data_IF_042447751362
#
_entry.id   IF_042447751362
#
_cell.length_a   1.000
_cell.length_b   1.000
_cell.length_c   1.000
_cell.angle_alpha   90.00
_cell.angle_beta   90.00
_cell.angle_gamma   90.00
#
_symmetry.space_group_name_H-M   'P 1'
#
loop_
_entity.id
_entity.type
_entity.pdbx_description
1 polymer ?
#
# COMPACT_ATOMS: atom_id res chain seq x y z
N UNK A 1 -14.77 -15.45 -5.49
CA UNK A 1 -15.13 -14.12 -6.44
C UNK A 1 -13.64 -13.44 -6.15
N UNK A 2 -13.23 -12.96 -7.88
CA UNK A 2 -12.14 -11.52 -7.58
C UNK A 2 -13.12 -10.74 -8.00
N UNK A 3 -12.97 -9.28 -6.45
CA UNK A 3 -13.10 -7.98 -6.95
C UNK A 3 -12.36 -7.70 -8.17
N UNK A 4 -13.11 -6.84 -8.77
CA UNK A 4 -12.45 -6.03 -10.07
C UNK A 4 -12.91 -4.30 -10.29
N UNK A 5 -11.95 -3.78 -10.04
CA UNK A 5 -12.22 -2.10 -10.27
C UNK A 5 -11.64 -1.74 -11.93
N UNK A 6 -12.67 -1.04 -12.38
CA UNK A 6 -13.29 -0.82 -13.78
C UNK A 6 -12.32 1.25 -13.49
N UNK A 7 -11.54 1.55 -14.65
CA UNK A 7 -11.66 2.91 -14.83
C UNK A 7 -11.14 3.36 -16.01
N UNK A 8 -10.87 4.59 -16.22
CA UNK A 8 -11.04 5.10 -17.51
C UNK A 8 -9.69 5.12 -17.89
N UNK A 9 -8.73 4.73 -19.04
CA UNK A 9 -7.70 5.13 -19.71
C UNK A 9 -6.52 3.86 -19.51
N UNK A 10 -5.55 3.66 -19.73
CA UNK A 10 -4.55 2.79 -20.09
C UNK A 10 -3.42 2.69 -18.73
N UNK A 11 -4.10 1.55 -17.44
CA UNK A 11 -3.84 2.44 -16.44
C UNK A 11 -3.03 1.24 -15.85
N UNK A 12 -3.01 0.03 -16.93
CA UNK A 12 -2.02 -1.81 -16.41
C UNK A 12 -1.00 -1.16 -15.92
N UNK A 13 -0.18 -0.35 -15.67
CA UNK A 13 0.62 -0.03 -14.53
C UNK A 13 0.39 0.33 -12.89
N UNK A 14 0.17 -0.85 -12.47
CA UNK A 14 -0.42 -0.63 -10.99
C UNK A 14 1.20 -1.16 -9.71
N UNK A 15 0.39 -0.44 -8.69
CA UNK A 15 1.70 -0.90 -7.77
C UNK A 15 0.69 -2.32 -7.04
N UNK A 16 1.40 -3.07 -7.30
CA UNK A 16 1.11 -4.94 -6.99
C UNK A 16 0.96 -4.43 -4.84
N UNK A 17 2.07 -3.64 -4.42
CA UNK A 17 1.71 -3.71 -2.70
C UNK A 17 1.10 -2.52 -2.37
N UNK A 18 0.09 -1.95 -3.55
CA UNK A 18 -1.16 -0.92 -3.00
C UNK A 18 -1.94 -1.81 -2.09
N UNK A 19 -2.40 -1.41 -1.19
CA UNK A 19 -3.67 -1.93 -0.47
C UNK A 19 -4.90 -1.31 -0.88
N UNK A 20 -5.70 -1.61 -1.15
CA UNK A 20 -7.14 -0.95 -1.49
C UNK A 20 -8.00 -1.41 -0.55
N UNK A 21 -8.80 -0.50 0.29
CA UNK A 21 -9.54 -0.53 1.29
C UNK A 21 -8.99 0.27 2.84
N UNK A 22 -9.97 -0.26 3.69
CA UNK A 22 -10.81 -1.32 4.34
C UNK A 22 -12.19 -0.92 3.46
N UNK A 23 -12.81 -1.94 3.09
CA UNK A 23 -14.67 -1.53 2.49
C UNK A 23 -15.29 -1.73 4.13
N UNK A 24 -16.48 -1.64 3.33
CA UNK A 24 -17.79 -1.55 4.67
C UNK A 24 -17.78 -2.49 5.12
N UNK A 25 -17.50 -3.58 5.09
CA UNK A 25 -16.75 -5.03 6.18
C UNK A 25 -15.34 -5.05 6.70
N UNK A 26 -15.17 -4.18 6.15
CA UNK A 26 -12.85 -4.14 7.08
C UNK A 26 -12.69 -5.23 5.87
N UNK A 27 -12.93 -5.85 4.75
CA UNK A 27 -12.13 -6.24 3.54
C UNK A 27 -10.65 -5.34 3.32
N UNK A 28 -9.45 -5.85 2.79
CA UNK A 28 -8.83 -5.05 2.00
C UNK A 28 -8.18 -6.23 0.98
N UNK A 29 -7.60 -5.52 0.16
CA UNK A 29 -7.69 -6.46 -1.30
C UNK A 29 -6.16 -5.61 -1.67
N UNK A 30 -5.60 -6.49 -2.45
CA UNK A 30 -4.66 -6.05 -3.71
C UNK A 30 -4.62 -6.65 -4.79
N UNK A 31 -4.22 -5.64 -6.25
CA UNK A 31 -4.13 -5.82 -7.21
C UNK A 31 -2.42 -7.17 -7.43
N UNK A 32 -3.62 -7.95 -8.85
CA UNK A 32 -2.86 -8.78 -8.81
C UNK A 32 -2.28 -8.77 -10.23
N UNK A 33 -3.71 -7.90 -11.40
CA UNK A 33 -3.42 -7.96 -12.94
C UNK A 33 -4.11 -6.82 -13.53
N UNK A 34 -4.17 -6.53 -14.67
CA UNK A 34 -4.74 -5.35 -15.21
C UNK A 34 -4.70 -5.68 -16.33
N UNK A 35 -5.84 -5.45 -17.12
CA UNK A 35 -6.44 -5.83 -18.85
C UNK A 35 -6.76 -4.59 -18.95
N UNK A 36 -6.24 -3.83 -19.59
CA UNK A 36 -6.71 -2.38 -21.26
C UNK A 36 -7.52 -3.42 -22.02
N UNK A 37 -8.46 -2.75 -22.32
CA UNK A 37 -9.46 -3.21 -22.82
C UNK A 37 -9.59 -1.50 -24.42
N UNK A 38 -8.43 -1.53 -25.36
CA UNK A 38 -8.81 -0.03 -26.30
C UNK A 38 -9.94 0.31 -26.96
N UNK A 39 -10.97 -0.78 -27.05
CA UNK A 39 -12.21 -0.31 -27.69
C UNK A 39 -13.18 0.07 -27.05
N UNK A 40 -12.72 0.20 -25.52
CA UNK A 40 -13.84 1.14 -24.45
C UNK A 40 -13.26 1.88 -23.67
N UNK A 41 -11.41 1.70 -23.80
CA UNK A 41 -10.67 2.54 -23.47
C UNK A 41 -10.88 2.48 -21.57
N UNK A 42 -11.21 1.62 -21.23
CA UNK A 42 -10.99 1.35 -19.61
C UNK A 42 -10.04 -0.12 -19.23
N UNK A 43 -9.14 0.03 -18.36
CA UNK A 43 -8.82 -0.49 -18.10
C UNK A 43 -9.10 -1.60 -16.55
N UNK A 44 -9.59 -2.80 -16.54
CA UNK A 44 -10.14 -3.50 -15.51
C UNK A 44 -8.71 -4.20 -14.49
N UNK A 45 -8.56 -3.97 -13.15
CA UNK A 45 -7.91 -4.40 -12.21
C UNK A 45 -8.63 -4.99 -11.55
N UNK A 46 -7.75 -6.38 -11.43
CA UNK A 46 -8.05 -7.75 -11.13
C UNK A 46 -7.83 -7.41 -9.20
N UNK A 47 -8.51 -7.67 -8.39
CA UNK A 47 -8.31 -7.98 -6.50
C UNK A 47 -8.17 -9.30 -6.32
N UNK A 48 -7.29 -9.39 -5.13
CA UNK A 48 -7.24 -10.25 -4.49
C UNK A 48 -7.70 -10.00 -2.85
N UNK A 49 -8.21 -10.87 -2.54
CA UNK A 49 -8.68 -10.25 -0.32
C UNK A 49 -7.17 -10.76 0.05
N UNK A 50 -6.29 -9.52 1.01
CA UNK A 50 -5.42 -9.45 1.38
C UNK A 50 -5.89 -10.19 2.73
N UNK A 51 -5.63 -11.12 3.29
CA UNK A 51 -6.00 -11.88 5.25
C UNK A 51 -5.53 -11.22 6.05
N UNK A 52 -6.47 -11.17 7.09
CA UNK A 52 -6.31 -9.48 8.18
C UNK A 52 -4.72 -9.79 8.65
N UNK A 53 -4.24 -11.13 8.85
CA UNK A 53 -2.93 -11.46 9.95
C UNK A 53 -2.02 -10.78 8.69
N UNK A 54 -2.04 -10.92 7.45
CA UNK A 54 -0.73 -10.24 6.72
C UNK A 54 -0.93 -8.77 6.79
N UNK A 55 -1.76 -8.12 6.80
CA UNK A 55 -2.01 -6.63 7.00
C UNK A 55 -1.65 -6.78 8.64
N UNK A 56 -1.46 -7.39 9.67
CA UNK A 56 -1.33 -6.90 11.04
C UNK A 56 0.08 -7.02 10.61
N UNK A 57 0.35 -8.34 10.37
CA UNK A 57 1.71 -8.60 9.93
C UNK A 57 2.90 -7.17 9.64
N UNK A 58 2.28 -7.08 8.05
CA UNK A 58 2.39 -5.49 7.63
C UNK A 58 2.89 -4.41 8.19
N UNK A 59 1.71 -3.77 9.50
CA UNK A 59 1.54 -2.99 10.24
C UNK A 59 2.39 -2.90 11.50
N UNK A 60 3.20 -3.96 12.01
CA UNK A 60 4.08 -4.42 12.71
C UNK A 60 5.37 -4.01 12.46
N UNK A 61 5.55 -4.46 11.80
CA UNK A 61 6.60 -4.30 9.87
C UNK A 61 6.82 -2.75 10.20
N UNK A 62 6.21 -2.17 9.75
CA UNK A 62 5.93 -0.50 9.35
C UNK A 62 6.09 0.18 11.04
N UNK A 63 5.79 -0.43 11.76
CA UNK A 63 6.09 0.15 13.16
C UNK A 63 6.86 0.32 13.46
N UNK A 64 7.79 -1.58 13.89
CA UNK A 64 9.42 -0.84 13.98
C UNK A 64 10.30 -0.38 12.88
N UNK A 65 10.06 -0.29 11.73
CA UNK A 65 10.92 0.46 10.83
C UNK A 65 10.79 2.09 11.39
N UNK A 66 9.50 2.72 11.55
CA UNK A 66 9.29 3.85 11.96
C UNK A 66 9.77 4.09 13.12
N UNK A 67 9.69 3.14 13.84
CA UNK A 67 10.63 3.56 15.53
C UNK A 67 12.35 3.49 15.12
N UNK A 68 12.91 2.25 14.44
CA UNK A 68 14.21 2.56 13.67
C UNK A 68 14.69 3.75 13.13
N UNK A 69 13.78 4.55 12.91
CA UNK A 69 14.13 5.68 12.02
C UNK A 69 14.50 6.83 13.33
N UNK A 70 12.97 6.95 13.95
CA UNK A 70 13.21 8.03 15.03
C UNK A 70 14.35 7.69 16.11
N UNK A 71 14.57 6.56 16.04
CA UNK A 71 15.96 6.26 17.09
C UNK A 71 17.34 7.07 16.18
N UNK A 72 17.39 7.01 14.74
CA UNK A 72 18.53 6.83 14.29
C UNK A 72 18.99 8.56 14.18
N UNK A 73 17.38 8.95 14.17
CA UNK A 73 17.07 10.58 14.13
C UNK A 73 17.69 11.23 15.34
N UNK A 74 17.16 10.80 16.47
CA UNK A 74 17.65 11.47 18.15
C UNK A 74 19.15 10.80 17.81
N UNK A 75 19.34 9.78 17.65
CA UNK A 75 21.25 9.66 17.85
C UNK A 75 21.91 10.90 17.23
N UNK A 76 21.65 11.04 15.72
CA UNK A 76 22.07 11.80 14.72
C UNK A 76 21.92 13.80 15.84
N UNK A 77 20.71 13.68 16.31
CA UNK A 77 20.45 15.25 16.73
C UNK A 77 21.12 15.30 18.60
N UNK A 78 21.85 13.89 19.05
CA UNK A 78 22.80 14.00 20.14
C UNK A 78 23.78 14.22 20.23
N UNK A 79 24.22 13.54 18.46
CA UNK A 79 25.84 13.89 18.32
C UNK A 79 26.45 15.21 17.61
N UNK A 80 25.52 15.81 17.07
CA UNK A 80 25.59 16.89 16.42
C UNK A 80 24.76 18.27 16.82
N UNK A 81 24.49 17.88 17.97
CA UNK A 81 23.69 18.94 18.43
C UNK A 81 22.61 20.08 17.43
N UNK A 82 22.15 19.49 16.85
CA UNK A 82 20.59 20.34 15.97
C UNK A 82 20.12 20.51 16.64
N UNK A 83 19.40 20.44 17.76
CA UNK A 83 18.44 20.43 18.33
C UNK A 83 18.52 22.28 19.29
N UNK A 84 17.50 22.77 19.49
CA UNK A 84 18.03 24.65 19.56
C UNK A 84 17.88 24.87 21.04
N UNK A 85 18.83 25.42 21.21
CA UNK A 85 18.91 25.92 22.49
C UNK A 85 17.91 27.34 22.51
#
# INVERSE_FOLDING_TARGET
MTDTLTYPGDCTNFDPEHIYGPDLFGGCYRAFDADYQPGTDQTTLHLVPIPHRVIQERGIIKSVEAQAQRDMFERIEHLFGTGGA
#
